data_IF_139914260324
#
_entry.id   IF_139914260324
#
_cell.length_a   1.000
_cell.length_b   1.000
_cell.length_c   1.000
_cell.angle_alpha   90.00
_cell.angle_beta   90.00
_cell.angle_gamma   90.00
#
_symmetry.space_group_name_H-M   'P 1'
#
loop_
_entity.id
_entity.type
_entity.pdbx_description
1 polymer ?
#
# COMPACT_ATOMS: atom_id res chain seq x y z
N UNK A 1 -15.07 7.09 3.91
CA UNK A 1 -13.80 6.36 5.15
C UNK A 1 -13.02 7.29 6.05
N UNK A 2 -12.49 8.03 5.36
CA UNK A 2 -11.42 9.16 6.38
C UNK A 2 -12.20 10.30 7.56
N UNK A 3 -13.75 10.35 7.63
CA UNK A 3 -14.56 11.10 8.81
C UNK A 3 -14.47 9.58 9.51
N UNK A 4 -14.71 8.52 9.89
CA UNK A 4 -14.76 7.40 10.56
C UNK A 4 -13.51 7.40 11.67
N UNK A 5 -12.47 8.03 11.13
CA UNK A 5 -10.72 7.45 11.27
C UNK A 5 -10.56 9.11 12.34
N UNK A 6 -11.26 9.88 12.41
CA UNK A 6 -11.21 11.16 12.82
C UNK A 6 -12.14 11.41 14.29
N UNK A 7 -12.96 10.91 14.06
CA UNK A 7 -14.74 11.08 15.19
C UNK A 7 -14.78 9.85 15.85
N UNK A 8 -14.10 8.83 15.06
CA UNK A 8 -14.58 7.78 16.21
C UNK A 8 -13.50 6.55 16.32
N UNK A 9 -13.67 5.88 17.50
CA UNK A 9 -12.55 5.51 18.84
C UNK A 9 -11.57 4.86 17.58
N UNK A 10 -10.38 4.99 18.03
CA UNK A 10 -9.39 4.20 17.32
C UNK A 10 -9.99 3.00 17.20
N UNK A 11 -9.23 2.45 15.96
CA UNK A 11 -9.45 0.72 15.62
C UNK A 11 -9.00 0.01 16.46
N UNK A 12 -9.78 -1.02 16.96
CA UNK A 12 -9.09 -2.44 17.62
C UNK A 12 -7.90 -2.35 17.26
N UNK A 13 -6.79 -2.63 17.90
CA UNK A 13 -5.69 -3.18 17.41
C UNK A 13 -5.67 -3.70 16.15
N UNK A 14 -6.37 -4.66 16.63
CA UNK A 14 -6.18 -6.37 15.55
C UNK A 14 -6.69 -5.86 13.87
N UNK A 15 -7.04 -4.67 13.86
CA UNK A 15 -7.43 -3.85 12.48
C UNK A 15 -6.40 -3.37 11.90
N UNK A 16 -5.26 -2.33 12.93
CA UNK A 16 -4.19 -1.69 12.33
C UNK A 16 -3.92 -2.10 11.13
N UNK A 17 -3.55 -3.52 10.32
CA UNK A 17 -3.17 -3.53 9.39
C UNK A 17 -4.21 -3.27 7.93
N UNK A 18 -5.50 -2.74 8.42
CA UNK A 18 -6.42 -2.29 7.76
C UNK A 18 -6.64 -0.79 6.85
N UNK A 19 -5.64 -0.09 7.63
CA UNK A 19 -5.11 1.35 7.00
C UNK A 19 -4.36 1.27 6.40
N UNK A 20 -3.31 0.15 5.57
CA UNK A 20 -3.05 0.16 4.39
C UNK A 20 -3.90 -0.41 3.09
N UNK A 21 -5.12 -0.59 3.37
CA UNK A 21 -5.71 -1.23 2.07
C UNK A 21 -6.47 0.23 1.37
N UNK A 22 -6.74 1.69 1.83
CA UNK A 22 -6.71 2.70 1.27
C UNK A 22 -5.24 2.84 0.18
N UNK A 23 -3.99 2.11 0.32
CA UNK A 23 -2.82 1.85 -0.91
C UNK A 23 -3.21 1.46 -1.73
N UNK A 24 -3.86 0.10 -2.22
CA UNK A 24 -4.39 -0.49 -3.02
C UNK A 24 -5.53 -0.02 -4.04
N UNK A 25 -6.14 0.90 -3.90
CA UNK A 25 -7.00 1.65 -5.45
C UNK A 25 -6.24 2.70 -5.77
N UNK A 26 -5.31 3.42 -4.77
CA UNK A 26 -4.49 4.38 -5.19
C UNK A 26 -3.08 3.84 -6.20
N UNK A 27 -2.81 2.82 -6.09
CA UNK A 27 -1.61 2.12 -6.75
C UNK A 27 -2.37 1.56 -8.05
N UNK A 28 -3.43 0.56 -7.85
CA UNK A 28 -3.84 -0.34 -8.69
C UNK A 28 -4.89 0.67 -10.02
N UNK A 29 -5.23 1.61 -9.13
CA UNK A 29 -5.60 2.68 -10.26
C UNK A 29 -4.86 3.55 -10.69
N UNK A 30 -3.93 3.66 -10.30
CA UNK A 30 -2.49 4.69 -11.26
C UNK A 30 -2.18 3.47 -12.15
N UNK A 31 -1.72 2.83 -12.10
CA UNK A 31 -1.23 1.31 -12.77
C UNK A 31 -2.38 1.05 -14.16
N UNK A 32 -3.91 0.48 -13.50
CA UNK A 32 -4.77 1.18 -14.66
C UNK A 32 -5.16 1.86 -15.48
N UNK A 33 -4.87 3.10 -14.70
CA UNK A 33 -5.00 4.09 -15.71
C UNK A 33 -4.11 4.85 -16.95
N UNK A 34 -2.91 4.30 -16.42
CA UNK A 34 -1.31 4.55 -17.38
C UNK A 34 -1.84 3.68 -18.31
N UNK A 35 -2.04 2.05 -17.60
CA UNK A 35 -1.80 1.11 -18.79
C UNK A 35 -3.11 1.50 -19.83
N UNK A 36 -4.64 1.86 -19.59
CA UNK A 36 -5.88 2.31 -20.33
C UNK A 36 -4.92 3.35 -21.35
N UNK A 37 -4.45 4.57 -21.17
CA UNK A 37 -4.23 5.39 -21.67
C UNK A 37 -2.95 4.97 -22.66
N UNK A 38 -1.99 4.00 -22.12
CA UNK A 38 -1.03 3.64 -23.28
C UNK A 38 -1.89 2.45 -24.25
N UNK A 39 -2.32 1.87 -24.06
CA UNK A 39 -3.02 0.96 -25.08
C UNK A 39 -4.45 1.17 -25.75
N UNK A 40 -5.37 2.42 -25.51
CA UNK A 40 -6.43 2.76 -26.39
C UNK A 40 -5.99 3.32 -27.31
N UNK A 41 -6.29 2.97 -28.65
CA UNK A 41 -6.56 3.30 -29.79
C UNK A 41 -7.51 5.17 -29.99
N UNK A 42 -8.24 4.46 -28.97
CA UNK A 42 -8.87 6.28 -29.45
C UNK A 42 -8.32 7.43 -28.02
N UNK A 43 -7.68 7.18 -27.66
CA UNK A 43 -7.16 8.20 -26.29
C UNK A 43 -5.68 9.28 -27.24
N UNK A 44 -5.97 10.04 -27.79
CA UNK A 44 -4.77 10.71 -28.49
C UNK A 44 -3.73 11.36 -27.92
N UNK A 45 -4.42 12.24 -26.81
CA UNK A 45 -3.57 13.03 -26.13
C UNK A 45 -3.84 12.25 -25.06
N UNK A 46 -2.43 11.74 -24.27
CA UNK A 46 -1.82 10.99 -23.32
C UNK A 46 -1.65 12.10 -22.25
N UNK A 47 -1.25 13.32 -22.02
CA UNK A 47 -0.29 13.97 -21.13
C UNK A 47 -1.16 14.89 -20.16
N UNK A 48 -2.87 14.76 -20.00
CA UNK A 48 -3.26 15.25 -18.70
C UNK A 48 -3.30 13.73 -17.90
N UNK A 49 -3.96 12.87 -18.72
CA UNK A 49 -4.30 11.56 -17.63
C UNK A 49 -3.20 10.83 -16.87
N UNK A 50 -1.45 11.05 -17.60
CA UNK A 50 -0.07 10.86 -16.49
C UNK A 50 0.20 12.04 -15.79
N UNK A 51 -0.36 12.97 -15.85
CA UNK A 51 -0.41 13.99 -14.44
C UNK A 51 -1.20 14.09 -14.03
N UNK A 52 -2.27 13.68 -14.20
CA UNK A 52 -3.44 12.79 -13.40
C UNK A 52 -2.90 11.59 -11.97
N UNK A 53 -2.32 10.68 -13.29
CA UNK A 53 -1.50 9.61 -12.31
C UNK A 53 -0.55 9.81 -11.75
N UNK A 54 0.47 11.14 -11.70
CA UNK A 54 1.42 11.26 -10.76
C UNK A 54 0.77 12.22 -10.01
N UNK A 55 -0.23 12.70 -10.04
CA UNK A 55 -0.98 13.57 -8.78
C UNK A 55 -1.32 12.77 -7.73
N UNK A 56 -1.99 11.40 -8.31
CA UNK A 56 -2.77 10.41 -7.23
C UNK A 56 -1.57 9.73 -6.80
N UNK A 57 -0.63 9.38 -7.58
CA UNK A 57 0.32 8.14 -6.87
C UNK A 57 0.81 8.92 -5.84
N UNK A 58 0.91 10.86 -6.23
CA UNK A 58 1.92 11.36 -5.09
C UNK A 58 0.46 11.45 -3.74
N UNK A 59 -0.53 11.54 -4.14
CA UNK A 59 -1.32 11.10 -2.79
C UNK A 59 -1.21 10.09 -1.81
N UNK A 60 -0.53 8.76 -2.77
CA UNK A 60 -0.16 7.72 -2.17
C UNK A 60 0.63 7.88 -1.34
N UNK A 61 1.46 9.16 -1.17
CA UNK A 61 2.86 9.43 -0.39
C UNK A 61 2.42 9.85 1.00
N UNK A 62 1.64 10.34 0.77
CA UNK A 62 1.32 11.23 1.84
C UNK A 62 0.24 9.82 3.04
N UNK A 63 0.01 8.61 2.44
CA UNK A 63 -0.92 7.74 2.81
C UNK A 63 -0.29 6.43 3.69
N UNK A 64 1.19 6.67 2.70
CA UNK A 64 2.55 5.66 3.34
C UNK A 64 2.44 5.95 4.37
N UNK A 65 2.80 7.86 4.75
CA UNK A 65 3.72 8.13 5.93
C UNK A 65 2.53 8.01 7.10
N UNK A 66 0.92 8.44 6.79
CA UNK A 66 0.15 7.90 7.92
C UNK A 66 0.12 6.40 7.96
N UNK A 67 0.42 5.87 6.96
CA UNK A 67 -0.24 3.97 7.44
C UNK A 67 1.04 3.66 8.13
N UNK A 68 2.44 4.32 8.18
CA UNK A 68 3.92 4.35 8.65
C UNK A 68 3.46 4.20 10.43
N UNK A 69 3.19 5.72 10.48
CA UNK A 69 2.83 6.10 11.78
C UNK A 69 1.48 5.66 12.37
N UNK A 70 0.95 5.62 12.05
CA UNK A 70 -0.35 4.66 12.72
C UNK A 70 0.50 3.70 13.15
N UNK A 71 0.69 2.26 12.69
CA UNK A 71 1.72 1.52 12.32
C UNK A 71 2.59 1.12 13.97
N UNK A 72 3.86 2.63 13.09
CA UNK A 72 4.53 2.53 14.27
C UNK A 72 3.86 2.65 15.99
N UNK A 73 2.42 3.70 16.13
CA UNK A 73 2.10 4.10 17.11
C UNK A 73 0.97 2.73 18.04
N UNK A 74 0.54 2.01 17.09
CA UNK A 74 0.26 0.97 17.65
C UNK A 74 0.89 -0.32 18.34
N UNK A 75 2.26 -0.46 17.43
CA UNK A 75 3.36 -0.74 18.17
C UNK A 75 3.56 -0.94 19.03
N UNK A 76 3.88 0.28 19.52
CA UNK A 76 4.46 1.07 20.56
C UNK A 76 3.52 1.15 21.76
N UNK A 77 2.14 1.69 21.36
CA UNK A 77 0.94 1.95 23.11
C UNK A 77 0.44 0.59 23.20
N UNK A 78 0.14 -0.49 22.12
CA UNK A 78 -0.53 -1.26 22.48
C UNK A 78 -0.60 -2.27 22.19
N UNK A 79 1.01 -2.83 21.65
CA UNK A 79 1.11 -4.23 21.31
C UNK A 79 0.79 -5.09 20.17
N UNK A 80 0.52 -4.94 19.14
CA UNK A 80 -0.02 -5.33 17.99
C UNK A 80 0.09 -7.06 17.81
N UNK A 81 -0.94 -7.64 18.33
CA UNK A 81 -1.28 -9.32 18.14
C UNK A 81 -0.80 -9.47 16.72
N UNK A 82 -0.30 -10.80 16.45
CA UNK A 82 -0.05 -11.41 15.34
C UNK A 82 -2.11 -11.53 15.16
N UNK A 83 -2.53 -11.22 13.81
CA UNK A 83 -3.82 -11.73 13.07
C UNK A 83 -3.22 -12.09 11.91
N UNK A 84 -4.13 -12.88 10.80
CA UNK A 84 -4.49 -13.30 9.64
C UNK A 84 -4.03 -12.17 9.13
N UNK A 85 -4.89 -10.58 9.44
CA UNK A 85 -5.18 -9.40 8.71
C UNK A 85 -3.45 -8.84 8.36
N UNK A 86 -2.67 -9.49 8.74
CA UNK A 86 -1.28 -8.54 8.82
C UNK A 86 -0.98 -8.95 6.81
N UNK A 87 -2.14 -10.10 6.26
CA UNK A 87 -1.72 -10.07 4.99
C UNK A 87 -1.91 -8.93 4.22
N UNK A 88 -3.03 -8.10 5.00
CA UNK A 88 -3.21 -6.58 3.89
C UNK A 88 -2.17 -5.67 4.19
N UNK A 89 -1.15 -5.88 5.08
CA UNK A 89 -0.30 -4.85 4.41
C UNK A 89 0.49 -5.01 3.10
N UNK A 90 0.16 -6.30 2.75
CA UNK A 90 1.33 -6.83 1.12
C UNK A 90 0.48 -6.22 -0.12
N UNK A 91 -0.41 -7.03 -0.01
CA UNK A 91 -1.30 -6.53 -1.51
C UNK A 91 -1.57 -4.47 -1.79
N UNK A 92 -1.68 -3.79 -1.27
CA UNK A 92 -1.85 -2.50 -1.40
C UNK A 92 -0.40 -1.73 -1.37
N UNK A 93 0.18 -2.23 -0.79
CA UNK A 93 1.78 -1.86 -0.77
C UNK A 93 2.54 -2.41 -2.21
N UNK A 94 2.14 -3.48 -2.64
CA UNK A 94 2.13 -4.05 -4.29
C UNK A 94 1.81 -3.38 -5.34
N UNK A 95 0.42 -3.11 -4.88
CA UNK A 95 -0.33 -2.42 -5.94
C UNK A 95 0.57 -0.90 -6.05
N UNK A 96 1.14 0.03 -4.69
CA UNK A 96 1.67 0.96 -4.75
C UNK A 96 3.29 1.15 -5.65
N UNK A 97 3.82 -0.06 -5.38
CA UNK A 97 5.30 -0.24 -5.68
C UNK A 97 5.25 -0.42 -7.18
N UNK A 98 3.87 -1.19 -7.92
CA UNK A 98 4.21 -1.34 -9.26
C UNK A 98 3.39 0.25 -9.77
N UNK A 99 2.54 0.71 -8.86
CA UNK A 99 2.52 2.37 -9.76
C UNK A 99 3.75 3.41 -9.79
N UNK A 100 4.29 3.38 -8.71
CA UNK A 100 5.86 4.42 -8.69
C UNK A 100 6.48 3.89 -9.74
N UNK A 101 6.74 2.57 -10.36
CA UNK A 101 7.63 2.01 -11.17
C UNK A 101 6.84 2.49 -12.79
N UNK A 102 5.84 2.17 -12.78
CA UNK A 102 5.02 2.69 -13.95
C UNK A 102 4.59 4.46 -14.08
N UNK A 103 4.95 5.23 -13.00
CA UNK A 103 5.30 7.02 -13.18
C UNK A 103 6.56 6.93 -13.45
N UNK A 104 7.53 6.08 -12.28
CA UNK A 104 9.05 5.90 -12.87
C UNK A 104 9.34 6.48 -14.55
N UNK A 105 8.90 4.90 -14.92
CA UNK A 105 8.92 4.88 -16.63
C UNK A 105 8.31 6.08 -17.74
N UNK A 106 6.63 6.49 -17.28
CA UNK A 106 6.30 7.35 -17.60
C UNK A 106 7.26 8.92 -18.23
N UNK A 107 7.68 9.24 -16.97
CA UNK A 107 8.21 10.62 -16.64
C UNK A 107 9.34 10.23 -16.39
N UNK A 108 10.24 9.12 -16.47
CA UNK A 108 11.63 9.26 -16.80
C UNK A 108 12.43 9.91 -15.32
N UNK A 109 11.58 9.61 -13.94
CA UNK A 109 11.80 10.18 -13.02
C UNK A 109 12.48 9.34 -12.06
N UNK A 110 13.62 9.05 -12.38
CA UNK A 110 14.77 8.30 -10.88
C UNK A 110 14.24 8.54 -9.55
N UNK A 111 14.34 9.30 -9.35
CA UNK A 111 13.75 9.75 -7.45
C UNK A 111 12.31 8.46 -7.31
N UNK A 112 11.42 8.90 -7.94
CA UNK A 112 9.93 8.11 -8.26
C UNK A 112 10.62 6.56 -8.05
N UNK A 113 11.32 6.07 -8.76
CA UNK A 113 11.82 4.79 -9.31
C UNK A 113 12.49 4.36 -7.47
N UNK A 114 13.60 5.59 -7.21
CA UNK A 114 14.16 4.53 -5.79
C UNK A 114 13.31 4.60 -4.85
N UNK A 115 11.69 5.74 -4.60
CA UNK A 115 10.96 5.78 -3.69
C UNK A 115 10.10 4.15 -4.14
N UNK A 116 9.83 3.84 -5.22
CA UNK A 116 9.54 1.90 -5.52
C UNK A 116 10.37 1.20 -5.07
N UNK A 117 11.33 1.36 -5.19
CA UNK A 117 12.50 0.29 -4.75
C UNK A 117 12.32 0.18 -3.24
N UNK A 118 12.16 1.74 -2.58
CA UNK A 118 12.26 1.45 -0.64
C UNK A 118 10.96 0.64 -0.68
N UNK A 119 9.87 1.56 -1.21
CA UNK A 119 8.39 0.34 -1.00
C UNK A 119 8.31 -1.31 -0.93
N UNK A 120 9.16 -1.18 -2.17
CA UNK A 120 9.67 -2.73 -2.27
C UNK A 120 10.69 -3.67 -1.14
N UNK A 121 11.40 -3.01 -0.66
CA UNK A 121 12.26 -3.40 0.52
C UNK A 121 10.95 -3.59 1.41
N UNK A 122 10.29 -2.13 1.86
CA UNK A 122 9.24 -2.57 2.66
C UNK A 122 7.86 -3.81 2.90
N UNK A 123 7.82 -4.03 1.18
CA UNK A 123 6.99 -5.00 1.28
C UNK A 123 7.38 -6.13 1.47
N UNK A 124 8.68 -6.70 1.21
CA UNK A 124 9.40 -7.60 1.35
C UNK A 124 9.38 -8.05 2.63
N UNK A 125 10.26 -7.04 3.44
CA UNK A 125 9.93 -7.08 5.08
C UNK A 125 8.57 -7.44 6.02
N UNK A 126 7.41 -7.06 5.17
CA UNK A 126 5.86 -7.34 6.02
C UNK A 126 5.78 -8.75 5.38
N UNK A 127 6.07 -8.97 4.16
CA UNK A 127 5.74 -10.62 3.71
C UNK A 127 6.56 -11.28 4.23
N UNK A 128 7.76 -11.17 4.08
CA UNK A 128 8.50 -12.33 5.02
C UNK A 128 8.17 -12.90 6.57
N UNK A 129 7.81 -11.14 7.38
CA UNK A 129 7.46 -11.49 8.58
C UNK A 129 6.30 -12.24 8.79
N UNK A 130 5.36 -12.09 7.90
CA UNK A 130 3.93 -12.20 7.95
C UNK A 130 4.14 -13.92 7.77
N UNK A 131 4.98 -14.28 6.41
CA UNK A 131 5.13 -15.29 6.15
C UNK A 131 5.32 -15.93 7.26
N UNK A 132 6.32 -15.85 8.05
CA UNK A 132 7.20 -16.65 9.30
C UNK A 132 5.75 -16.57 10.16
N UNK A 133 5.20 -15.73 10.86
CA UNK A 133 4.52 -15.98 11.83
C UNK A 133 2.87 -16.56 11.50
N UNK A 134 2.72 -16.83 10.19
CA UNK A 134 1.50 -17.19 9.45
C UNK A 134 2.16 -18.89 9.86
N UNK A 135 3.34 -19.23 9.58
CA UNK A 135 3.72 -20.65 9.35
C UNK A 135 3.64 -21.51 10.53
N UNK A 136 4.12 -20.29 11.67
CA UNK A 136 4.40 -20.65 12.99
C UNK A 136 2.68 -21.08 13.81
N UNK A 137 2.52 -19.85 13.23
CA UNK A 137 0.67 -20.38 13.85
C UNK A 137 0.11 -21.82 13.36
N UNK A 138 0.60 -22.06 11.92
CA UNK A 138 -0.04 -23.16 11.53
C UNK A 138 0.41 -24.25 12.43
N UNK A 139 1.59 -24.26 12.35
CA UNK A 139 2.16 -25.60 13.17
C UNK A 139 2.16 -25.54 13.85
N UNK A 140 1.81 -24.73 15.54
CA UNK A 140 1.09 -25.00 16.84
C UNK A 140 -0.46 -25.16 16.51
N UNK A 141 -1.20 -25.00 15.58
CA UNK A 141 -2.47 -25.19 15.37
C UNK A 141 -3.66 -24.50 16.71
N UNK A 142 -2.38 -22.95 16.28
CA UNK A 142 -3.35 -21.80 16.42
C UNK A 142 -4.03 -20.98 15.82
N UNK A 143 -4.05 -21.74 14.46
CA UNK A 143 -5.10 -20.26 13.72
C UNK A 143 -6.14 -20.95 13.15
N UNK A 144 -6.88 -22.13 13.54
CA UNK A 144 -7.99 -22.43 13.16
C UNK A 144 -8.79 -23.14 14.23
N UNK A 145 -8.60 -22.35 16.04
CA UNK A 145 -9.88 -22.25 16.93
C UNK A 145 -10.61 -21.44 17.02
#
# INVERSE_FOLDING_TARGET
CMYRFILHHPLPNVLAPTIWINLGPIGAGTVALINLVNHSAFITVKEPFFVFGLIFWGFGIWWVLMAITMTLHYIRKTRLPYALSWWAFTFPLGAYVAASHSVATIFHLTIVDFIGFGLYLLLVFFWSITLIKTSAAVFYGKLFK
#
